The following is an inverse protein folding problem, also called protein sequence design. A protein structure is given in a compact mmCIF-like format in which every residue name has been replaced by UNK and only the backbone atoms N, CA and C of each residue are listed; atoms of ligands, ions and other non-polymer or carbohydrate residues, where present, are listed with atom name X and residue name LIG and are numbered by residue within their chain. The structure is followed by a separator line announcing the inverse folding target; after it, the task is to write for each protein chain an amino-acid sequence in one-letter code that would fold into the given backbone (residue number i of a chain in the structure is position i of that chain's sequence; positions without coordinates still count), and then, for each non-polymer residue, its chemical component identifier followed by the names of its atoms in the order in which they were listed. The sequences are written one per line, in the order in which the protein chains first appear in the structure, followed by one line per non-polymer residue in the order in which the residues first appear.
data_IF_735381375068
#
_entry.id   IF_735381375068
#
_cell.length_a   1.000
_cell.length_b   1.000
_cell.length_c   1.000
_cell.angle_alpha   90.00
_cell.angle_beta   90.00
_cell.angle_gamma   90.00
#
_symmetry.space_group_name_H-M   'P 1'
#
loop_
_entity.id
_entity.type
_entity.pdbx_description
1 polymer ?
#
# COMPACT_ATOMS: atom_id res chain seq x y z
N UNK A 1 2.58 12.31 18.95
CA UNK A 1 3.13 13.08 18.20
C UNK A 1 3.66 12.27 17.54
N UNK A 2 3.49 12.33 15.79
CA UNK A 2 3.81 11.49 14.91
C UNK A 2 5.31 11.83 15.13
N UNK A 3 6.43 10.51 14.54
CA UNK A 3 8.19 11.31 14.65
C UNK A 3 8.45 11.68 12.96
N UNK A 4 9.46 12.37 13.05
CA UNK A 4 10.01 13.03 11.86
C UNK A 4 10.31 11.63 10.83
N UNK A 5 10.71 10.21 11.23
CA UNK A 5 10.70 9.25 10.59
C UNK A 5 9.47 8.33 10.23
N UNK A 6 8.47 8.96 10.57
CA UNK A 6 7.30 8.44 10.16
C UNK A 6 6.65 9.02 8.94
N UNK A 7 6.76 10.21 9.12
CA UNK A 7 6.46 11.34 8.21
C UNK A 7 7.25 11.04 7.11
N UNK A 8 8.49 11.05 7.13
CA UNK A 8 9.35 10.06 5.88
C UNK A 8 8.83 9.22 5.15
N UNK A 9 8.41 8.08 5.99
CA UNK A 9 7.75 6.83 5.33
C UNK A 9 6.54 7.55 5.02
N UNK A 10 5.41 8.35 5.41
CA UNK A 10 4.17 8.52 5.00
C UNK A 10 4.70 8.89 3.77
N UNK A 11 5.70 10.29 3.49
CA UNK A 11 5.67 10.80 1.89
C UNK A 11 6.23 9.51 1.02
N UNK A 12 7.11 8.77 1.51
CA UNK A 12 7.64 7.74 0.74
C UNK A 12 6.36 7.07 -0.21
N UNK A 13 4.91 6.69 1.07
CA UNK A 13 4.07 6.42 0.75
C UNK A 13 2.88 6.77 -0.05
N UNK A 14 2.69 8.03 0.07
CA UNK A 14 2.56 8.69 -0.87
C UNK A 14 2.66 9.48 -2.49
N UNK A 15 4.29 9.12 -2.27
CA UNK A 15 4.20 9.25 -3.64
C UNK A 15 4.14 7.65 -4.53
N UNK A 16 4.94 6.86 -3.81
CA UNK A 16 4.70 5.27 -4.92
C UNK A 16 3.17 5.30 -5.10
N UNK A 17 2.14 5.66 -4.16
CA UNK A 17 1.21 5.57 -4.77
C UNK A 17 0.38 6.61 -6.02
N UNK A 18 1.18 7.70 -6.00
CA UNK A 18 0.66 8.81 -6.97
C UNK A 18 1.45 7.87 -8.60
N UNK A 19 2.52 7.08 -8.45
CA UNK A 19 2.99 6.97 -9.39
C UNK A 19 2.39 5.47 -10.11
N UNK A 20 1.60 4.45 -9.48
CA UNK A 20 0.79 3.51 -9.12
C UNK A 20 -0.54 4.50 -10.34
N UNK A 21 -0.81 5.38 -9.63
CA UNK A 21 -1.98 6.12 -10.31
C UNK A 21 -1.85 6.30 -11.73
N UNK A 22 -0.30 7.29 -11.48
CA UNK A 22 0.22 7.88 -13.00
C UNK A 22 0.20 6.79 -13.70
N UNK A 23 0.96 5.40 -13.58
CA UNK A 23 1.15 4.69 -14.60
C UNK A 23 -0.69 4.09 -14.79
N UNK A 24 -1.13 3.71 -14.26
CA UNK A 24 -2.47 3.69 -14.56
C UNK A 24 -3.51 4.58 -15.69
N UNK A 25 -2.99 5.65 -15.75
CA UNK A 25 -3.95 6.62 -16.35
C UNK A 25 -2.83 6.81 -18.06
N UNK A 26 -1.32 7.03 -17.54
CA UNK A 26 -1.01 6.25 -18.89
C UNK A 26 -1.32 4.95 -19.61
N UNK A 27 -1.39 4.21 -18.86
CA UNK A 27 -2.25 2.42 -19.71
C UNK A 27 -3.68 2.44 -19.83
N UNK A 28 -4.73 3.46 -19.16
CA UNK A 28 -6.07 3.72 -19.61
C UNK A 28 -6.31 4.75 -21.00
N UNK A 29 -5.07 5.53 -21.35
CA UNK A 29 -4.85 5.80 -22.42
C UNK A 29 -4.46 5.32 -23.72
N UNK A 30 -3.58 4.56 -23.53
CA UNK A 30 -2.41 3.91 -24.47
C UNK A 30 -3.32 2.37 -24.81
N UNK A 31 -3.64 1.79 -23.72
CA UNK A 31 -3.98 0.29 -23.24
C UNK A 31 -3.03 -0.56 -22.94
N UNK A 32 -3.50 -1.50 -22.17
CA UNK A 32 -2.58 -2.62 -20.96
C UNK A 32 -1.51 -3.05 -21.89
N UNK A 33 -1.86 -3.63 -23.17
CA UNK A 33 -1.73 -4.39 -24.15
C UNK A 33 -1.12 -3.48 -25.27
N UNK A 34 0.17 -3.21 -25.97
CA UNK A 34 0.56 -2.35 -26.94
C UNK A 34 1.49 -3.65 -28.05
N UNK A 35 1.43 -2.42 -29.04
CA UNK A 35 2.36 -3.35 -30.40
C UNK A 35 3.31 -3.44 -30.30
N UNK A 36 4.16 -4.63 -30.49
CA UNK A 36 5.66 -4.45 -30.40
C UNK A 36 6.40 -5.38 -31.72
N UNK A 37 7.35 -5.02 -31.70
CA UNK A 37 8.04 -5.93 -32.98
C UNK A 37 7.83 -7.13 -33.40
N UNK A 38 7.41 -8.32 -31.82
CA UNK A 38 7.16 -9.27 -32.32
C UNK A 38 5.47 -9.71 -31.73
N UNK A 39 4.80 -8.92 -31.82
CA UNK A 39 3.45 -9.00 -31.84
C UNK A 39 3.26 -8.48 -29.88
N UNK A 40 2.00 -8.41 -30.31
CA UNK A 40 1.18 -7.78 -28.87
C UNK A 40 2.05 -8.03 -27.47
N UNK A 41 2.68 -6.95 -26.75
CA UNK A 41 3.49 -7.10 -25.60
C UNK A 41 2.51 -6.26 -24.72
N UNK A 42 2.75 -6.51 -23.16
CA UNK A 42 2.72 -5.72 -21.64
C UNK A 42 3.07 -4.14 -22.20
N UNK A 43 1.83 -3.39 -21.67
CA UNK A 43 2.89 -1.66 -21.89
C UNK A 43 3.96 -1.62 -20.44
N UNK A 44 5.19 -0.58 -21.12
CA UNK A 44 5.97 -0.64 -20.65
C UNK A 44 6.16 -0.35 -18.72
N UNK A 45 5.06 0.41 -19.20
CA UNK A 45 4.53 1.41 -17.77
C UNK A 45 4.04 0.23 -16.45
N UNK A 46 3.62 -0.84 -17.14
CA UNK A 46 2.86 -1.39 -16.25
C UNK A 46 4.18 -2.59 -15.39
N UNK A 47 5.12 -2.18 -15.71
CA UNK A 47 6.81 -2.41 -14.89
C UNK A 47 6.86 -1.86 -13.62
N UNK A 48 6.74 -0.52 -14.44
CA UNK A 48 6.56 0.68 -13.28
C UNK A 48 5.83 0.53 -12.26
N UNK A 49 4.39 0.57 -12.40
CA UNK A 49 3.61 0.27 -11.57
C UNK A 49 3.46 -0.49 -10.86
N UNK A 50 4.03 -2.24 -11.43
CA UNK A 50 4.30 -3.02 -10.31
C UNK A 50 5.27 -2.84 -9.43
N UNK A 51 6.24 -2.24 -9.52
CA UNK A 51 7.50 -1.97 -8.49
C UNK A 51 6.62 -1.06 -7.59
N UNK A 52 5.88 0.31 -8.20
CA UNK A 52 5.44 1.43 -7.15
C UNK A 52 4.72 0.62 -6.04
N UNK A 53 3.38 -0.45 -6.72
CA UNK A 53 2.75 -1.43 -6.05
C UNK A 53 3.06 -2.00 -5.15
N UNK A 54 4.37 -2.57 -5.21
CA UNK A 54 5.14 -3.62 -4.29
C UNK A 54 5.67 -2.67 -2.67
N UNK A 55 6.25 -1.56 -3.11
CA UNK A 55 6.88 -0.34 -2.65
C UNK A 55 5.76 -0.13 -1.37
N UNK A 56 4.52 0.72 -2.18
CA UNK A 56 3.77 0.92 -1.28
C UNK A 56 2.94 0.13 -0.41
N UNK A 57 2.94 -1.11 -0.88
CA UNK A 57 2.62 -2.11 -0.12
C UNK A 57 3.33 -2.30 1.06
N UNK A 58 4.92 -1.98 1.16
CA UNK A 58 5.69 -2.74 1.52
C UNK A 58 5.37 -1.03 2.73
N UNK A 59 5.64 0.06 2.33
CA UNK A 59 5.65 1.68 3.59
C UNK A 59 4.15 1.23 3.99
N UNK A 60 3.03 0.97 3.44
CA UNK A 60 1.58 0.34 4.41
C UNK A 60 1.92 -0.38 5.36
N UNK A 61 2.47 -1.49 5.21
CA UNK A 61 3.04 -2.60 6.43
C UNK A 61 3.58 -1.95 7.54
N UNK A 62 4.55 -0.84 7.50
CA UNK A 62 5.44 0.18 8.07
C UNK A 62 4.34 0.82 8.68
N UNK A 63 3.58 1.38 8.46
CA UNK A 63 2.51 2.68 8.70
C UNK A 63 1.12 1.85 9.24
N UNK A 64 1.17 0.64 9.26
CA UNK A 64 -0.01 -0.13 10.08
C UNK A 64 -1.08 0.20 9.70
N UNK A 65 -1.32 0.84 8.15
CA UNK A 65 -2.31 0.99 7.34
C UNK A 65 -3.27 -0.33 6.63
N UNK A 66 -2.00 -1.18 6.54
CA UNK A 66 -3.02 -2.94 5.67
C UNK A 66 -3.79 -3.39 6.55
N UNK A 67 -4.50 -3.99 5.91
CA UNK A 67 -5.99 -4.51 6.08
C UNK A 67 -5.32 -5.75 7.01
N UNK A 68 -4.40 -6.44 7.13
CA UNK A 68 -4.18 -7.34 7.47
C UNK A 68 -3.57 -6.74 9.52
N UNK A 69 -2.79 -5.26 9.60
CA UNK A 69 -2.42 -5.05 10.81
C UNK A 69 -3.63 -4.32 11.24
N UNK A 70 -4.94 -3.40 10.63
CA UNK A 70 -6.11 -2.92 10.97
C UNK A 70 -6.71 -4.40 11.81
N UNK A 71 -6.40 -5.03 11.59
CA UNK A 71 -7.17 -6.13 12.17
C UNK A 71 -7.22 -6.58 13.67
N UNK A 72 -5.19 -6.68 13.60
CA UNK A 72 -4.31 -7.12 14.88
C UNK A 72 -4.87 -5.92 15.92
N UNK A 73 -5.03 -4.54 15.38
CA UNK A 73 -5.20 -3.41 16.70
C UNK A 73 -6.63 -3.69 17.08
N UNK A 74 -7.44 -4.09 16.35
CA UNK A 74 -9.15 -4.30 16.42
C UNK A 74 -9.47 -5.86 17.20
N UNK A 75 -8.54 -6.69 17.35
CA UNK A 75 -8.39 -7.67 18.30
C UNK A 75 -7.69 -6.97 19.95
N UNK A 76 -6.39 -6.15 19.71
CA UNK A 76 -5.86 -5.97 21.05
C UNK A 76 -6.65 -5.45 21.94
N UNK A 77 -7.57 -4.52 21.44
CA UNK A 77 -8.19 -3.49 22.22
C UNK A 77 -10.05 -4.30 22.65
N UNK A 78 -9.94 -5.73 22.24
CA UNK A 78 -10.92 -6.56 22.82
C UNK A 78 -10.13 -7.38 23.94
N UNK A 79 -9.38 -7.29 24.19
CA UNK A 79 -8.43 -8.04 25.36
C UNK A 79 -8.21 -7.36 26.49
N UNK A 80 -8.59 -6.18 26.38
CA UNK A 80 -9.11 -5.38 28.12
C UNK A 80 -9.63 -5.54 28.47
N UNK A 81 -10.82 -5.95 28.42
CA UNK A 81 -12.00 -6.09 29.37
C UNK A 81 -12.05 -7.62 30.04
N UNK A 82 -11.90 -7.55 30.96
CA UNK A 82 -12.31 -8.54 31.78
C UNK A 82 -11.47 -8.78 33.19
N UNK A 83 -10.57 -7.49 33.98
CA UNK A 83 -10.20 -8.29 35.46
C UNK A 83 -10.48 -7.41 36.58
N UNK A 84 -11.80 -7.11 36.74
CA UNK A 84 -12.34 -6.41 37.56
C UNK A 84 -13.34 -6.52 38.75
N UNK A 85 -13.51 -8.03 38.25
CA UNK A 85 -14.93 -8.50 38.89
C UNK A 85 -14.89 -9.85 39.35
N UNK A 86 -13.26 -10.79 39.52
CA UNK A 86 -13.45 -11.95 39.74
C UNK A 86 -13.05 -12.06 41.17
N UNK A 87 -12.21 -10.63 41.68
CA UNK A 87 -12.15 -10.62 43.06
C UNK A 87 -12.97 -9.87 44.31
N UNK A 88 -14.17 -9.82 43.72
CA UNK A 88 -15.04 -9.37 44.77
C UNK A 88 -16.52 -10.23 45.43
#
# INVERSE_FOLDING_TARGET
MLTDDVFAMMESYCIASGQVRECEEVMMREGRLVEGERGQTVHPAHRLQQAAMREARLLACELGISPHRKKAVEEEDKTGGWDSDLLA
#
